data_IF_907899726776
#
_entry.id   IF_907899726776
#
_cell.length_a   1.000
_cell.length_b   1.000
_cell.length_c   1.000
_cell.angle_alpha   90.00
_cell.angle_beta   90.00
_cell.angle_gamma   90.00
#
_symmetry.space_group_name_H-M   'P 1'
#
loop_
_entity.id
_entity.type
_entity.pdbx_description
1 polymer ?
#
# COMPACT_ATOMS: atom_id res chain seq x y z
N UNK A 1 70.38 22.56 23.64
CA UNK A 1 69.46 21.85 22.15
C UNK A 1 68.81 20.91 21.68
N UNK A 2 67.57 21.73 22.13
CA UNK A 2 66.80 20.93 21.56
C UNK A 2 65.49 21.83 21.27
N UNK A 3 65.23 22.37 19.93
CA UNK A 3 64.31 23.42 18.94
C UNK A 3 62.85 22.95 18.81
N UNK A 4 61.92 23.48 19.93
CA UNK A 4 60.47 23.21 19.27
C UNK A 4 60.15 23.34 17.94
N UNK A 5 59.53 22.90 17.42
CA UNK A 5 59.08 22.37 16.12
C UNK A 5 57.43 22.59 16.30
N UNK A 6 56.91 24.03 16.27
CA UNK A 6 55.54 24.06 16.46
C UNK A 6 54.93 24.09 14.74
N UNK A 7 53.91 23.18 14.43
CA UNK A 7 53.31 22.66 13.38
C UNK A 7 51.72 23.94 13.15
N UNK A 8 52.09 24.71 12.42
CA UNK A 8 50.90 25.62 11.78
C UNK A 8 50.16 24.87 10.90
N UNK A 9 48.90 24.21 11.24
CA UNK A 9 47.85 23.71 10.23
C UNK A 9 47.03 25.21 9.50
N UNK A 10 47.51 25.83 8.12
CA UNK A 10 46.94 26.67 7.26
C UNK A 10 45.71 25.76 7.03
N UNK A 11 44.20 26.31 6.69
CA UNK A 11 43.63 25.69 6.41
C UNK A 11 43.11 26.72 5.43
N UNK A 12 43.27 25.94 3.83
CA UNK A 12 43.13 26.52 2.55
C UNK A 12 41.54 26.53 2.15
N UNK A 13 41.10 27.28 2.32
CA UNK A 13 39.81 27.72 1.43
C UNK A 13 40.16 27.56 0.02
N UNK A 14 39.41 26.37 -0.69
CA UNK A 14 39.07 26.10 -1.86
C UNK A 14 37.59 26.62 -2.43
N UNK A 15 37.68 27.64 -3.18
CA UNK A 15 37.12 28.19 -3.95
C UNK A 15 36.30 27.48 -4.76
N UNK A 16 34.92 26.83 -4.65
CA UNK A 16 34.67 26.23 -5.58
C UNK A 16 33.91 27.53 -6.72
N UNK A 17 33.96 27.22 -8.40
CA UNK A 17 33.54 28.25 -9.10
C UNK A 17 32.16 28.10 -9.23
N UNK A 18 31.63 29.50 -9.35
CA UNK A 18 29.94 29.78 -9.82
C UNK A 18 29.83 29.26 -11.41
N UNK A 19 28.94 28.76 -11.32
CA UNK A 19 28.29 28.75 -13.09
C UNK A 19 27.01 29.78 -13.25
N UNK A 20 27.06 30.10 -14.52
CA UNK A 20 26.03 31.40 -14.19
C UNK A 20 24.53 30.56 -14.54
N UNK A 21 23.19 31.60 -13.69
CA UNK A 21 22.43 31.17 -13.64
C UNK A 21 21.57 31.75 -14.81
N UNK A 22 20.52 30.84 -15.11
CA UNK A 22 19.99 30.60 -16.60
C UNK A 22 18.75 31.02 -15.72
N UNK A 23 18.40 32.41 -15.87
CA UNK A 23 17.27 32.91 -15.97
C UNK A 23 16.25 32.60 -16.95
N UNK A 24 15.35 32.34 -17.31
CA UNK A 24 14.24 32.04 -18.34
C UNK A 24 12.83 32.27 -17.37
N UNK A 25 12.62 33.84 -17.35
CA UNK A 25 11.02 34.31 -17.34
C UNK A 25 10.76 34.19 -18.95
N UNK A 26 10.23 33.09 -19.17
CA UNK A 26 9.36 32.78 -20.50
C UNK A 26 7.60 32.55 -20.05
N UNK A 27 7.19 34.12 -19.99
CA UNK A 27 5.93 33.92 -19.88
C UNK A 27 5.54 33.17 -21.32
N UNK A 28 5.19 32.07 -21.45
CA UNK A 28 3.98 31.04 -21.78
C UNK A 28 2.46 31.79 -22.17
N UNK A 29 2.59 32.76 -22.99
CA UNK A 29 0.98 33.19 -23.04
C UNK A 29 0.01 32.31 -23.49
N UNK A 30 -0.65 31.44 -23.06
CA UNK A 30 -1.31 30.47 -23.34
C UNK A 30 -2.63 31.22 -23.94
N UNK A 31 -2.52 31.19 -25.82
CA UNK A 31 -3.27 31.67 -26.45
C UNK A 31 -4.97 30.55 -26.47
N UNK A 32 -6.24 30.49 -26.39
CA UNK A 32 -7.32 29.89 -26.40
C UNK A 32 -7.55 29.39 -27.90
N UNK A 33 -6.93 28.39 -28.44
CA UNK A 33 -7.63 27.81 -29.31
C UNK A 33 -9.00 27.34 -29.83
N UNK A 34 -9.73 28.37 -30.00
CA UNK A 34 -10.88 28.45 -30.74
C UNK A 34 -11.32 27.16 -31.13
N UNK A 35 -12.39 26.10 -30.93
CA UNK A 35 -12.29 24.89 -31.92
C UNK A 35 -13.43 25.57 -32.78
N UNK A 36 -13.29 25.71 -33.99
CA UNK A 36 -14.26 26.14 -34.63
C UNK A 36 -13.77 25.12 -36.07
N UNK A 37 -14.21 23.99 -35.90
CA UNK A 37 -14.53 22.95 -37.09
C UNK A 37 -14.82 21.38 -36.65
N UNK A 38 -16.05 21.76 -37.05
CA UNK A 38 -16.61 20.30 -36.75
C UNK A 38 -15.85 19.35 -38.30
N UNK A 39 -15.47 18.61 -37.80
CA UNK A 39 -14.70 17.26 -38.59
C UNK A 39 -15.89 16.36 -38.27
N UNK A 40 -16.49 15.86 -38.99
CA UNK A 40 -17.36 14.85 -39.14
C UNK A 40 -16.86 13.43 -38.79
N UNK A 41 -16.11 12.73 -38.22
CA UNK A 41 -15.46 11.23 -37.98
C UNK A 41 -16.41 10.27 -39.19
N UNK A 42 -16.07 10.13 -39.94
CA UNK A 42 -16.98 8.74 -40.95
C UNK A 42 -15.82 7.89 -40.30
N UNK A 43 -17.01 7.02 -39.37
CA UNK A 43 -16.73 5.35 -38.67
C UNK A 43 -16.80 4.98 -40.46
N UNK A 44 -15.08 4.40 -40.80
CA UNK A 44 -14.70 3.19 -41.60
C UNK A 44 -15.17 2.32 -41.08
N UNK A 45 -16.20 1.24 -40.96
CA UNK A 45 -16.07 0.05 -40.37
C UNK A 45 -15.34 -0.77 -41.41
N UNK A 46 -13.97 -1.31 -41.54
CA UNK A 46 -12.98 -2.33 -42.11
C UNK A 46 -13.06 -3.40 -41.56
N UNK A 47 -14.19 -4.16 -40.64
CA UNK A 47 -14.18 -5.41 -40.70
C UNK A 47 -12.57 -6.53 -40.95
N UNK A 48 -11.53 -6.13 -40.50
CA UNK A 48 -10.40 -7.64 -40.96
C UNK A 48 -9.21 -6.65 -40.76
N UNK A 49 -8.59 -6.45 -38.79
CA UNK A 49 -7.37 -6.58 -38.51
C UNK A 49 -7.67 -7.58 -37.17
N UNK A 50 -6.41 -8.55 -37.43
CA UNK A 50 -6.36 -9.31 -36.54
C UNK A 50 -5.89 -8.03 -35.20
N UNK A 51 -6.69 -7.86 -33.80
CA UNK A 51 -6.14 -7.46 -33.21
C UNK A 51 -4.87 -7.94 -32.41
N UNK A 52 -3.70 -7.40 -31.83
CA UNK A 52 -3.22 -7.79 -30.87
C UNK A 52 -3.71 -7.86 -29.47
N UNK A 53 -2.78 -8.23 -28.25
CA UNK A 53 -3.08 -8.23 -27.17
C UNK A 53 -3.71 -7.17 -26.37
N UNK A 54 -2.80 -5.91 -26.78
CA UNK A 54 -3.14 -4.84 -26.29
C UNK A 54 -3.76 -3.77 -26.80
N UNK A 55 -4.38 -4.11 -27.99
CA UNK A 55 -5.50 -3.48 -29.01
C UNK A 55 -6.82 -4.41 -27.85
N UNK A 56 -6.97 -5.37 -27.02
CA UNK A 56 -8.20 -5.93 -26.98
C UNK A 56 -8.03 -5.74 -25.12
N UNK A 57 -6.89 -5.30 -24.75
CA UNK A 57 -6.61 -4.97 -23.26
C UNK A 57 -7.65 -3.36 -22.84
N UNK A 58 -7.20 -2.19 -24.33
CA UNK A 58 -7.15 -1.48 -24.23
C UNK A 58 -8.95 -1.19 -24.21
N UNK A 59 -9.23 -1.81 -25.35
CA UNK A 59 -10.97 -2.16 -25.21
C UNK A 59 -11.91 -2.26 -24.31
N UNK A 60 -11.18 -3.39 -23.50
CA UNK A 60 -11.89 -4.14 -22.40
C UNK A 60 -12.13 -3.03 -21.52
N UNK A 61 -10.35 -2.34 -20.90
CA UNK A 61 -10.49 -1.10 -20.08
C UNK A 61 -11.45 0.03 -20.33
N UNK A 62 -11.30 0.67 -21.59
CA UNK A 62 -12.88 1.31 -22.16
C UNK A 62 -14.26 0.90 -21.42
N UNK A 63 -14.32 -0.01 -21.79
CA UNK A 63 -15.56 -0.80 -21.36
C UNK A 63 -15.58 -0.86 -20.39
N UNK A 64 -15.26 -2.02 -19.35
CA UNK A 64 -15.67 -1.35 -18.03
C UNK A 64 -15.01 -0.20 -17.24
N UNK A 65 -14.29 0.65 -18.25
CA UNK A 65 -14.79 2.01 -17.42
C UNK A 65 -16.50 3.10 -17.90
N UNK A 66 -16.76 2.15 -19.11
CA UNK A 66 -18.19 2.92 -19.48
C UNK A 66 -18.95 2.78 -18.82
N UNK A 67 -18.79 0.94 -18.34
CA UNK A 67 -19.63 0.73 -17.27
C UNK A 67 -19.87 1.08 -15.85
N UNK A 68 -18.62 1.43 -15.45
CA UNK A 68 -18.62 2.23 -14.35
C UNK A 68 -19.02 3.71 -14.41
N UNK A 69 -18.74 4.25 -15.22
CA UNK A 69 -19.19 5.44 -15.16
C UNK A 69 -20.93 5.67 -15.58
N UNK A 70 -21.49 4.58 -15.58
CA UNK A 70 -22.98 4.20 -16.09
C UNK A 70 -23.24 4.37 -14.90
N UNK A 71 -22.58 3.44 -13.66
CA UNK A 71 -23.23 2.52 -12.08
C UNK A 71 -22.54 4.27 -11.25
N UNK A 72 -21.74 4.95 -11.55
CA UNK A 72 -21.51 6.39 -10.60
C UNK A 72 -22.69 7.36 -10.86
N UNK A 73 -23.43 7.61 -12.03
CA UNK A 73 -23.91 8.73 -12.66
C UNK A 73 -25.74 8.08 -12.13
N UNK A 74 -25.38 6.62 -12.09
CA UNK A 74 -26.70 6.22 -11.32
C UNK A 74 -26.47 6.55 -10.15
N UNK A 75 -25.71 6.44 -9.05
CA UNK A 75 -25.72 6.43 -7.64
C UNK A 75 -25.95 7.78 -7.07
N UNK A 76 -25.64 9.02 -7.71
CA UNK A 76 -25.66 10.41 -7.79
C UNK A 76 -27.09 10.78 -7.48
N UNK A 77 -28.12 9.80 -7.29
CA UNK A 77 -29.41 10.21 -7.40
C UNK A 77 -29.67 10.16 -5.79
N UNK A 78 -29.12 9.99 -4.62
CA UNK A 78 -29.35 9.72 -3.31
C UNK A 78 -29.25 10.78 -2.11
N UNK A 79 -30.89 10.94 -2.21
CA UNK A 79 -31.18 12.37 -1.28
C UNK A 79 -31.05 11.73 0.34
N UNK A 80 -30.43 12.58 1.11
CA UNK A 80 -30.12 12.75 2.56
C UNK A 80 -31.63 12.31 3.28
N UNK A 81 -31.45 11.10 3.41
CA UNK A 81 -32.32 10.57 4.67
C UNK A 81 -31.98 10.05 5.72
N UNK A 82 -32.49 10.30 7.04
CA UNK A 82 -32.31 10.26 8.27
C UNK A 82 -33.03 9.26 8.53
N UNK A 83 -33.11 7.94 9.11
CA UNK A 83 -33.82 7.14 10.09
C UNK A 83 -34.29 5.33 9.66
N UNK A 84 -34.04 4.90 10.57
CA UNK A 84 -34.48 3.72 10.77
C UNK A 84 -34.60 2.85 9.87
N UNK A 85 -33.63 1.15 10.23
CA UNK A 85 -33.52 0.12 10.23
C UNK A 85 -34.17 -0.70 10.13
N UNK A 86 -34.71 -1.45 9.01
CA UNK A 86 -35.50 -3.35 9.04
C UNK A 86 -34.58 -3.50 7.95
N UNK A 87 -34.58 -5.19 7.81
CA UNK A 87 -33.63 -6.08 7.14
C UNK A 87 -34.33 -6.85 6.17
N UNK A 88 -33.35 -6.79 5.01
CA UNK A 88 -33.77 -8.20 4.06
C UNK A 88 -33.71 -7.85 2.40
N UNK A 89 -32.28 -7.84 1.58
CA UNK A 89 -32.17 -8.51 0.60
C UNK A 89 -31.15 -8.01 0.15
N UNK A 90 -29.45 -8.30 0.25
CA UNK A 90 -28.64 -8.65 -0.31
C UNK A 90 -28.22 -9.52 -1.10
N UNK A 91 -28.35 -8.99 -2.43
CA UNK A 91 -28.10 -9.46 -3.62
C UNK A 91 -26.42 -9.37 -3.90
N UNK A 92 -25.99 -10.18 -3.89
CA UNK A 92 -24.30 -10.74 -4.04
C UNK A 92 -24.31 -10.20 -5.06
N UNK A 93 -23.18 -9.49 -5.68
CA UNK A 93 -22.17 -9.37 -6.59
C UNK A 93 -21.17 -8.42 -6.63
N UNK A 94 -19.60 -8.70 -6.40
CA UNK A 94 -18.13 -8.06 -6.61
C UNK A 94 -17.91 -6.77 -6.54
N UNK A 95 -17.40 -6.66 -5.20
CA UNK A 95 -16.68 -5.61 -4.39
C UNK A 95 -16.53 -4.33 -5.12
N UNK A 96 -17.55 -3.53 -5.26
CA UNK A 96 -17.44 -2.44 -4.64
C UNK A 96 -18.19 -2.01 -2.97
N UNK A 97 -17.78 -1.77 -2.05
CA UNK A 97 -18.61 -1.94 -0.75
C UNK A 97 -17.81 -2.40 0.64
N UNK A 98 -16.49 -1.77 0.81
CA UNK A 98 -16.08 -1.98 1.77
C UNK A 98 -17.16 -1.69 2.78
N UNK A 99 -17.59 -1.57 3.75
CA UNK A 99 -18.41 -1.06 4.79
C UNK A 99 -18.29 -0.08 5.65
N UNK A 100 -16.42 0.03 5.74
CA UNK A 100 -15.88 0.97 6.20
C UNK A 100 -16.14 2.50 5.78
N UNK A 101 -16.83 3.25 6.46
CA UNK A 101 -17.64 4.98 6.42
C UNK A 101 -16.16 5.67 5.83
N UNK A 102 -15.02 5.10 6.47
CA UNK A 102 -13.83 6.28 6.17
C UNK A 102 -12.94 6.23 4.71
N UNK A 103 -13.15 4.71 4.36
CA UNK A 103 -12.66 4.33 3.30
C UNK A 103 -13.32 4.49 1.70
N UNK A 104 -15.03 4.52 1.99
CA UNK A 104 -15.71 4.69 0.91
C UNK A 104 -15.71 6.31 0.59
N UNK A 105 -15.68 7.22 1.72
CA UNK A 105 -15.94 8.27 1.69
C UNK A 105 -14.01 9.34 1.08
N UNK A 106 -13.20 8.46 1.39
CA UNK A 106 -11.81 8.79 0.59
C UNK A 106 -11.53 8.41 -0.72
N UNK A 107 -12.57 7.10 -1.12
CA UNK A 107 -12.62 6.65 -2.70
C UNK A 107 -13.64 7.76 -3.04
N UNK A 108 -14.59 8.24 -2.59
CA UNK A 108 -15.62 8.71 -3.50
C UNK A 108 -15.19 10.79 -3.82
N UNK A 109 -14.11 10.84 -2.75
CA UNK A 109 -13.31 11.89 -3.10
C UNK A 109 -12.62 12.46 -4.81
N UNK A 110 -12.02 11.37 -4.99
CA UNK A 110 -11.61 11.47 -6.35
C UNK A 110 -11.72 10.21 -7.50
N UNK A 111 -12.81 10.34 -8.34
CA UNK A 111 -12.76 9.23 -9.51
C UNK A 111 -11.33 8.09 -10.13
N UNK A 112 -10.38 9.05 -10.18
CA UNK A 112 -9.13 8.70 -10.40
C UNK A 112 -8.95 7.08 -9.32
N UNK A 113 -9.22 7.76 -7.92
CA UNK A 113 -9.03 6.73 -7.04
C UNK A 113 -9.57 5.50 -7.23
N UNK A 114 -11.05 5.44 -7.30
CA UNK A 114 -11.57 4.30 -7.52
C UNK A 114 -11.18 3.57 -8.60
N UNK A 115 -10.80 4.31 -9.80
CA UNK A 115 -10.11 3.36 -10.61
C UNK A 115 -9.00 2.52 -10.72
N UNK A 116 -7.91 3.38 -10.07
CA UNK A 116 -6.81 3.03 -9.53
C UNK A 116 -6.47 1.59 -8.32
N UNK A 117 -7.52 1.68 -7.07
CA UNK A 117 -7.82 0.91 -6.32
C UNK A 117 -8.49 -0.48 -6.97
N UNK A 118 -9.35 -0.09 -8.39
CA UNK A 118 -9.82 -1.72 -9.38
C UNK A 118 -8.84 -2.53 -9.84
N UNK A 119 -7.53 -1.03 -10.23
CA UNK A 119 -6.50 -1.54 -10.79
C UNK A 119 -5.80 -2.59 -10.23
N UNK A 120 -5.41 -2.54 -8.87
CA UNK A 120 -4.54 -2.90 -8.02
C UNK A 120 -4.91 -4.04 -7.58
N UNK A 121 -6.23 -4.03 -7.17
CA UNK A 121 -7.33 -5.60 -6.84
C UNK A 121 -7.10 -6.75 -8.10
N UNK A 122 -7.28 -5.75 -9.28
CA UNK A 122 -7.06 -6.46 -10.28
C UNK A 122 -5.69 -7.34 -10.29
N UNK A 123 -4.96 -6.73 -10.49
CA UNK A 123 -3.39 -6.69 -10.41
C UNK A 123 -3.56 -7.75 -9.22
N UNK A 124 -3.49 -7.54 -7.73
CA UNK A 124 -3.63 -8.83 -6.66
C UNK A 124 -3.97 -9.99 -7.04
N UNK A 125 -5.53 -9.98 -7.56
CA UNK A 125 -6.23 -11.36 -8.13
C UNK A 125 -6.12 -12.22 -8.64
N UNK A 126 -5.14 -11.52 -10.13
CA UNK A 126 -4.40 -11.94 -11.21
C UNK A 126 -3.28 -13.38 -10.54
N UNK A 127 -2.24 -12.65 -9.21
CA UNK A 127 -1.47 -13.88 -8.91
C UNK A 127 -1.98 -14.36 -7.56
N UNK A 128 -2.88 -14.00 -6.52
CA UNK A 128 -3.34 -14.82 -5.41
C UNK A 128 -4.63 -15.72 -5.17
N UNK A 129 -4.96 -14.98 -7.12
CA UNK A 129 -6.98 -15.31 -6.69
C UNK A 129 -7.62 -14.34 -5.71
N UNK A 130 -9.01 -14.41 -5.78
CA UNK A 130 -9.71 -13.77 -4.85
C UNK A 130 -9.93 -13.61 -3.36
N UNK A 131 -9.57 -15.11 -3.07
CA UNK A 131 -9.87 -15.32 -1.92
C UNK A 131 -8.90 -15.11 -0.74
N UNK A 132 -7.54 -14.75 -1.54
CA UNK A 132 -6.56 -14.42 -0.61
C UNK A 132 -6.08 -13.06 -0.78
N UNK A 133 -7.07 -12.24 -1.12
CA UNK A 133 -7.21 -11.02 -1.22
C UNK A 133 -7.75 -10.55 0.59
N UNK A 134 -6.79 -9.63 1.02
CA UNK A 134 -7.36 -9.19 2.40
C UNK A 134 -8.48 -8.06 1.79
N UNK A 135 -9.38 -7.34 2.98
CA UNK A 135 -10.16 -6.41 2.89
C UNK A 135 -9.26 -5.49 2.34
N UNK A 136 -9.23 -4.39 1.38
CA UNK A 136 -8.79 -3.05 0.65
C UNK A 136 -8.68 -1.90 1.70
N UNK A 137 -9.75 -1.62 2.63
CA UNK A 137 -9.48 -0.10 3.65
C UNK A 137 -8.50 -1.06 4.86
N UNK A 138 -8.18 -2.08 5.07
CA UNK A 138 -7.04 -2.87 5.44
C UNK A 138 -5.91 -2.69 4.65
N UNK A 139 -5.93 -3.17 3.52
CA UNK A 139 -4.99 -2.89 2.90
C UNK A 139 -4.30 -2.02 2.36
N UNK A 140 -5.06 -0.85 2.02
CA UNK A 140 -4.75 0.50 1.90
C UNK A 140 -4.40 1.55 2.82
N UNK A 141 -4.64 0.74 4.40
CA UNK A 141 -4.67 1.98 5.38
C UNK A 141 -3.05 1.84 5.98
N UNK A 142 -2.72 3.24 5.80
CA UNK A 142 -1.45 3.72 5.64
C UNK A 142 -0.17 3.30 6.99
N UNK A 143 -0.39 4.52 7.64
CA UNK A 143 0.41 4.17 8.95
C UNK A 143 -0.53 4.55 10.36
N UNK A 144 -0.35 3.70 11.01
CA UNK A 144 -1.68 4.21 12.52
C UNK A 144 -1.03 5.46 13.11
N UNK A 145 -0.22 5.99 12.57
CA UNK A 145 -0.05 7.30 13.44
C UNK A 145 0.04 8.56 11.85
N UNK A 146 -0.76 7.90 11.01
CA UNK A 146 -1.43 9.14 9.88
C UNK A 146 -1.66 10.45 10.25
N UNK A 147 -2.57 9.82 11.13
CA UNK A 147 -3.09 11.40 11.68
C UNK A 147 -2.22 12.73 12.37
N UNK A 148 -1.81 11.76 13.52
CA UNK A 148 -0.61 12.63 14.22
C UNK A 148 0.35 13.14 13.07
N UNK A 149 0.59 12.58 11.81
CA UNK A 149 1.71 12.79 10.98
C UNK A 149 0.85 13.87 10.16
N UNK A 150 -0.42 13.77 9.49
CA UNK A 150 -1.25 14.84 8.76
C UNK A 150 -1.52 14.14 7.62
N UNK A 151 -0.92 13.11 7.44
CA UNK A 151 -1.22 12.08 6.11
C UNK A 151 -2.93 11.54 6.11
N UNK A 152 -3.66 11.25 5.01
CA UNK A 152 -4.76 10.48 4.44
C UNK A 152 -4.68 8.89 5.42
N UNK A 153 -5.86 8.67 5.79
CA UNK A 153 -5.76 7.01 6.40
C UNK A 153 -5.66 6.21 5.28
N UNK A 154 -5.76 6.29 4.22
CA UNK A 154 -5.55 5.39 3.03
C UNK A 154 -4.74 5.93 1.73
N UNK A 155 -3.53 4.93 1.39
CA UNK A 155 -2.88 5.40 0.40
C UNK A 155 -2.70 4.42 -0.54
N UNK A 156 -2.46 4.64 -1.89
CA UNK A 156 -2.48 3.76 -3.45
C UNK A 156 -0.87 3.94 -3.18
N UNK A 157 -0.19 2.42 -3.44
CA UNK A 157 1.35 2.14 -3.60
C UNK A 157 1.45 2.91 -4.68
N UNK A 158 2.53 3.57 -5.28
CA UNK A 158 3.18 3.35 -6.42
C UNK A 158 2.94 1.82 -7.25
N UNK A 159 2.34 2.32 -8.49
CA UNK A 159 2.54 1.16 -9.65
C UNK A 159 3.63 -0.07 -9.24
N UNK A 160 5.05 0.50 -9.59
CA UNK A 160 6.06 -0.18 -9.66
C UNK A 160 6.43 -0.81 -8.56
N UNK A 161 5.51 -0.79 -7.48
CA UNK A 161 5.62 -1.55 -6.08
C UNK A 161 4.79 -2.24 -6.04
N UNK A 162 3.86 -2.62 -6.68
CA UNK A 162 2.65 -3.55 -6.72
C UNK A 162 3.33 -5.26 -6.40
N UNK A 163 4.21 -5.61 -7.27
CA UNK A 163 4.40 -7.06 -6.76
C UNK A 163 4.82 -7.05 -5.99
N UNK A 164 5.77 -6.36 -5.33
CA UNK A 164 6.20 -6.40 -3.66
C UNK A 164 5.49 -7.04 -2.68
N UNK A 165 4.06 -6.94 -3.17
CA UNK A 165 3.01 -7.14 -1.76
C UNK A 165 2.31 -8.41 -2.25
N UNK A 166 2.54 -8.66 -3.50
CA UNK A 166 2.46 -10.61 -3.73
C UNK A 166 2.76 -11.51 -2.80
N UNK A 167 4.24 -11.28 -3.11
CA UNK A 167 4.51 -12.24 -1.78
C UNK A 167 3.91 -12.49 -0.19
N UNK A 168 4.25 -11.32 0.10
CA UNK A 168 3.62 -10.71 1.56
C UNK A 168 2.37 -11.45 2.06
N UNK A 169 1.41 -10.93 1.29
CA UNK A 169 0.02 -11.56 1.13
C UNK A 169 -0.07 -12.87 0.63
N UNK A 170 0.52 -13.38 0.46
CA UNK A 170 0.33 -14.99 0.02
C UNK A 170 1.30 -15.77 1.65
N UNK A 171 1.75 -14.89 2.05
CA UNK A 171 2.83 -15.19 2.83
C UNK A 171 1.12 -15.37 4.40
N UNK A 172 0.67 -14.27 4.20
CA UNK A 172 -0.26 -13.77 5.30
C UNK A 172 -1.48 -14.66 4.94
N UNK A 173 -2.10 -15.27 3.88
CA UNK A 173 -2.83 -16.51 3.49
C UNK A 173 -2.37 -17.50 3.63
N UNK A 174 -1.35 -18.10 4.08
CA UNK A 174 -0.64 -19.17 4.09
C UNK A 174 -0.71 -19.49 5.91
N UNK A 175 -0.25 -18.38 6.59
CA UNK A 175 -0.70 -18.24 8.17
C UNK A 175 -1.07 -18.24 8.71
N UNK A 176 -2.63 -18.01 7.92
CA UNK A 176 -4.07 -18.11 7.98
C UNK A 176 -4.74 -19.42 8.04
N UNK A 177 -4.56 -19.89 6.97
CA UNK A 177 -4.67 -21.45 6.59
C UNK A 177 -3.82 -22.31 7.03
N UNK A 178 -2.62 -22.04 7.62
CA UNK A 178 -2.27 -22.81 8.40
C UNK A 178 -2.67 -22.65 10.26
N UNK A 179 -3.51 -22.33 10.29
CA UNK A 179 -3.94 -21.62 11.66
C UNK A 179 -2.21 -20.92 12.54
N UNK A 180 -1.58 -20.52 12.07
CA UNK A 180 -0.39 -19.51 13.01
C UNK A 180 -1.07 -18.25 12.99
N UNK A 181 -1.85 -17.50 12.60
CA UNK A 181 -2.52 -16.47 13.30
C UNK A 181 -4.48 -16.86 13.01
N UNK A 182 -5.15 -16.35 13.54
CA UNK A 182 -6.73 -16.96 13.40
C UNK A 182 -6.96 -15.81 12.52
N UNK A 183 -8.05 -16.65 11.49
CA UNK A 183 -8.83 -15.56 10.26
C UNK A 183 -8.99 -13.98 11.06
N UNK A 184 -9.63 -14.03 12.23
CA UNK A 184 -9.86 -12.49 12.32
C UNK A 184 -8.87 -11.91 12.42
N UNK A 185 -7.71 -11.89 11.80
CA UNK A 185 -6.00 -11.26 12.07
C UNK A 185 -6.83 -9.85 11.13
N UNK A 186 -6.09 -8.85 11.48
CA UNK A 186 -6.24 -7.71 10.22
C UNK A 186 -5.25 -7.16 10.43
N UNK A 187 -4.87 -6.19 9.05
CA UNK A 187 -4.30 -5.70 8.25
C UNK A 187 -4.66 -4.37 9.10
N UNK A 188 -3.63 -3.52 9.65
CA UNK A 188 -3.70 -2.11 10.08
C UNK A 188 -2.87 -1.14 9.68
N UNK A 189 -1.49 -0.93 9.07
CA UNK A 189 -0.58 -0.52 8.12
C UNK A 189 0.24 -1.45 7.08
N UNK A 190 -0.02 -0.47 5.86
CA UNK A 190 0.87 -1.59 5.16
C UNK A 190 1.31 -0.13 4.15
N UNK A 191 1.40 0.24 3.08
CA UNK A 191 2.42 1.32 2.07
C UNK A 191 2.63 2.58 3.24
N UNK A 192 4.08 3.17 3.06
CA UNK A 192 4.06 4.31 3.20
C UNK A 192 4.61 4.99 2.47
N UNK A 193 4.18 6.68 1.95
CA UNK A 193 5.32 7.38 1.44
C UNK A 193 6.87 7.26 2.56
N UNK A 194 7.85 7.75 1.90
CA UNK A 194 8.68 7.71 2.78
C UNK A 194 8.91 8.75 3.69
N UNK A 195 8.71 10.33 3.46
CA UNK A 195 8.10 11.02 4.50
C UNK A 195 6.98 10.66 5.62
N UNK A 196 5.77 9.88 5.58
CA UNK A 196 5.06 9.68 6.45
C UNK A 196 5.80 8.07 7.13
N UNK A 197 6.66 7.38 6.43
CA UNK A 197 7.41 6.64 7.40
C UNK A 197 8.51 7.18 8.35
N UNK A 198 9.09 8.28 7.85
CA UNK A 198 9.79 9.25 8.47
C UNK A 198 8.97 9.60 9.83
N UNK A 199 8.04 10.08 9.81
CA UNK A 199 7.04 10.95 10.25
C UNK A 199 6.08 9.73 11.55
N UNK A 200 6.29 8.41 11.19
CA UNK A 200 6.13 7.25 11.70
C UNK A 200 6.95 6.42 12.82
N UNK A 201 8.13 7.39 12.33
CA UNK A 201 9.35 6.64 13.27
C UNK A 201 9.97 5.49 12.81
N UNK A 202 9.48 4.77 11.50
CA UNK A 202 10.14 3.97 10.94
C UNK A 202 11.57 3.95 10.20
N UNK A 203 11.96 2.84 10.21
CA UNK A 203 13.57 3.22 9.79
C UNK A 203 13.69 3.20 8.45
N UNK A 204 14.97 3.72 7.46
CA UNK A 204 15.23 4.82 6.17
C UNK A 204 15.16 2.92 5.64
N UNK A 205 15.19 1.79 5.60
CA UNK A 205 15.16 0.60 5.22
C UNK A 205 13.95 0.04 5.41
N UNK A 206 13.18 0.88 5.77
CA UNK A 206 11.61 0.14 6.00
C UNK A 206 10.66 -0.37 4.99
N UNK A 207 10.42 -1.99 5.12
CA UNK A 207 9.51 -2.86 3.85
C UNK A 207 8.66 -1.87 3.48
N UNK A 208 7.61 -1.07 4.91
CA UNK A 208 6.22 -0.07 4.10
C UNK A 208 6.61 0.71 3.09
N UNK A 209 7.82 1.35 3.03
CA UNK A 209 8.34 2.29 1.64
C UNK A 209 8.40 1.15 0.37
N UNK A 210 8.01 0.38 0.30
CA UNK A 210 8.80 -0.56 -0.79
C UNK A 210 7.77 -0.88 -1.29
N UNK A 211 6.35 -1.38 -0.54
CA UNK A 211 5.24 -2.06 -0.72
C UNK A 211 5.42 -3.38 -0.57
N UNK A 212 6.11 -3.61 0.48
CA UNK A 212 6.65 -4.95 0.58
C UNK A 212 6.14 -6.01 2.30
N UNK A 213 5.92 -4.93 2.91
CA UNK A 213 5.05 -5.02 4.42
C UNK A 213 3.88 -5.11 4.71
N UNK A 214 3.14 -5.37 5.68
CA UNK A 214 1.88 -5.30 6.23
C UNK A 214 2.58 -5.12 7.73
N UNK A 215 1.82 -4.69 8.89
CA UNK A 215 1.18 -4.47 10.25
C UNK A 215 0.19 -5.19 10.38
N UNK A 216 0.06 -6.00 11.32
CA UNK A 216 -1.22 -6.75 11.57
C UNK A 216 -1.22 -6.53 13.29
N UNK A 217 -2.83 -6.97 13.67
CA UNK A 217 -3.20 -7.24 14.89
C UNK A 217 -4.49 -7.84 14.94
N UNK A 218 -4.52 -8.63 16.05
CA UNK A 218 -5.88 -9.56 16.26
C UNK A 218 -6.52 -9.77 17.54
N UNK A 219 -7.81 -8.59 16.86
CA UNK A 219 -8.63 -8.09 17.61
C UNK A 219 -8.93 -8.70 18.84
N UNK A 220 -9.29 -10.15 18.66
CA UNK A 220 -9.90 -11.32 19.77
C UNK A 220 -9.30 -11.46 20.53
N UNK A 221 -7.64 -11.29 20.76
CA UNK A 221 -6.36 -11.93 21.58
C UNK A 221 -6.43 -10.39 22.27
N UNK A 222 -6.90 -9.28 22.12
CA UNK A 222 -7.20 -8.03 23.18
C UNK A 222 -7.39 -8.51 24.47
N UNK A 223 -6.51 -7.97 25.27
CA UNK A 223 -7.08 -8.86 26.92
C UNK A 223 -6.65 -10.07 26.89
N UNK A 224 -6.18 -10.80 26.57
CA UNK A 224 -6.26 -12.39 26.52
C UNK A 224 -4.70 -12.67 26.20
N UNK A 225 -3.86 -12.52 27.41
CA UNK A 225 -2.41 -12.79 27.20
C UNK A 225 -2.16 -14.30 26.67
N UNK A 226 -2.71 -14.75 27.31
CA UNK A 226 -2.24 -16.36 26.92
C UNK A 226 -2.64 -16.79 25.27
N UNK A 227 -3.14 -16.18 24.85
CA UNK A 227 -3.96 -16.89 23.37
C UNK A 227 -2.52 -15.82 22.62
N UNK A 228 -2.20 -14.42 22.98
CA UNK A 228 -1.36 -13.74 22.37
C UNK A 228 -0.13 -14.69 22.18
N UNK A 229 0.69 -14.45 23.70
CA UNK A 229 1.79 -15.45 23.39
C UNK A 229 1.38 -16.96 22.56
N UNK A 230 0.53 -17.82 22.91
CA UNK A 230 0.47 -18.65 22.09
C UNK A 230 0.59 -18.44 20.76
N UNK A 231 -0.23 -17.35 20.09
CA UNK A 231 0.35 -16.99 18.64
C UNK A 231 1.76 -16.84 18.29
N UNK A 232 2.26 -15.69 19.22
CA UNK A 232 3.29 -15.55 18.87
C UNK A 232 4.30 -16.84 19.23
N UNK A 233 4.40 -17.83 19.58
CA UNK A 233 5.26 -18.88 19.75
C UNK A 233 5.17 -19.35 18.30
N UNK A 234 3.69 -19.71 17.47
CA UNK A 234 3.88 -20.34 16.47
C UNK A 234 4.08 -19.40 15.45
N UNK A 235 3.98 -18.20 15.41
CA UNK A 235 4.77 -17.53 14.07
C UNK A 235 6.31 -17.55 14.38
N UNK A 236 7.24 -17.79 15.49
CA UNK A 236 8.42 -17.57 15.99
C UNK A 236 8.21 -19.30 15.43
N UNK A 237 8.09 -20.25 15.83
CA UNK A 237 7.94 -21.57 14.97
C UNK A 237 7.78 -21.82 13.41
N UNK A 238 6.39 -21.27 13.28
CA UNK A 238 6.78 -20.72 11.76
C UNK A 238 7.62 -20.44 10.87
N UNK A 239 8.07 -18.80 11.45
CA UNK A 239 9.43 -18.62 11.10
C UNK A 239 10.80 -19.19 10.95
N UNK A 240 11.17 -20.01 12.22
CA UNK A 240 12.21 -21.04 12.03
C UNK A 240 12.06 -21.98 11.00
N UNK A 241 10.96 -23.10 10.97
CA UNK A 241 10.90 -23.92 9.86
C UNK A 241 10.69 -23.56 8.90
N UNK A 242 10.06 -23.00 8.34
CA UNK A 242 9.70 -22.48 7.00
C UNK A 242 9.52 -21.51 6.49
N UNK A 243 10.26 -19.57 7.26
CA UNK A 243 10.15 -18.67 6.95
C UNK A 243 11.50 -18.30 5.69
N UNK A 244 13.06 -18.91 5.82
CA UNK A 244 13.56 -18.82 4.86
C UNK A 244 13.05 -18.92 3.22
N UNK A 245 12.12 -20.19 3.41
CA UNK A 245 11.35 -20.01 2.01
C UNK A 245 10.25 -19.02 1.28
N UNK A 246 10.05 -17.71 2.76
CA UNK A 246 9.12 -16.69 2.05
C UNK A 246 9.93 -15.63 2.15
N UNK A 247 11.65 -15.41 2.63
CA UNK A 247 12.20 -14.89 2.89
C UNK A 247 11.66 -13.83 4.10
N UNK A 248 10.80 -14.43 4.70
CA UNK A 248 10.24 -13.85 5.63
C UNK A 248 10.91 -13.11 6.87
N UNK A 249 10.84 -11.82 6.93
CA UNK A 249 10.91 -10.53 7.76
C UNK A 249 9.88 -10.67 9.25
N UNK A 250 10.23 -10.68 10.32
CA UNK A 250 9.04 -10.68 11.17
C UNK A 250 9.64 -10.23 12.62
N UNK A 251 8.72 -8.66 13.02
CA UNK A 251 9.18 -8.51 14.07
C UNK A 251 7.94 -8.26 14.92
N UNK A 252 7.88 -8.35 16.23
CA UNK A 252 6.65 -8.62 17.09
C UNK A 252 7.10 -7.53 18.48
N UNK A 253 6.14 -6.70 17.69
CA UNK A 253 6.43 -5.33 19.16
C UNK A 253 5.51 -5.92 20.26
N UNK A 254 5.95 -4.93 21.35
CA UNK A 254 5.19 -5.07 22.70
C UNK A 254 4.06 -4.49 22.52
N UNK A 255 3.28 -3.71 21.89
CA UNK A 255 2.54 -3.08 21.55
C UNK A 255 1.47 -3.97 21.03
N UNK A 256 1.78 -4.82 20.54
CA UNK A 256 1.32 -6.19 20.01
C UNK A 256 0.58 -6.29 18.35
N UNK A 257 1.40 -5.04 17.89
CA UNK A 257 1.75 -4.98 16.35
C UNK A 257 2.19 -6.22 16.37
N UNK A 258 2.04 -6.68 15.33
CA UNK A 258 3.01 -7.91 14.13
C UNK A 258 3.55 -7.32 13.03
N UNK A 259 4.37 -7.36 12.74
CA UNK A 259 5.17 -6.86 10.99
C UNK A 259 5.49 -7.88 10.20
N UNK A 260 4.82 -8.22 9.09
CA UNK A 260 5.14 -9.26 7.99
C UNK A 260 5.53 -8.25 6.96
N UNK A 261 6.86 -8.96 6.05
CA UNK A 261 7.46 -8.37 5.07
C UNK A 261 8.47 -10.03 4.45
N UNK A 262 8.20 -9.95 3.08
CA UNK A 262 8.67 -11.09 2.30
C UNK A 262 10.21 -10.55 1.66
N UNK A 263 10.91 -9.84 2.02
CA UNK A 263 12.03 -9.00 1.29
C UNK A 263 13.06 -9.46 2.18
N UNK A 264 13.41 -10.52 3.28
CA UNK A 264 14.39 -10.65 4.05
C UNK A 264 14.35 -11.71 5.20
N UNK A 265 15.25 -13.05 5.20
CA UNK A 265 15.04 -13.47 6.23
C UNK A 265 14.83 -13.30 7.80
N UNK A 266 14.99 -12.65 8.21
CA UNK A 266 15.14 -12.23 9.56
C UNK A 266 14.26 -11.72 10.52
N UNK A 267 14.39 -11.71 11.76
CA UNK A 267 13.58 -11.43 12.74
C UNK A 267 13.83 -10.43 13.68
N UNK A 268 13.35 -9.28 14.51
CA UNK A 268 13.71 -8.46 15.57
C UNK A 268 12.10 -8.40 16.69
N UNK A 269 12.42 -7.89 17.78
CA UNK A 269 11.52 -7.26 18.38
C UNK A 269 11.40 -5.73 19.14
N UNK A 270 11.29 -5.84 20.82
CA UNK A 270 11.10 -4.13 21.25
C UNK A 270 12.26 -3.50 20.18
N UNK A 271 12.62 -2.48 19.91
CA UNK A 271 14.08 -1.91 19.50
C UNK A 271 14.11 -1.65 18.15
N UNK A 272 13.88 -2.47 17.34
CA UNK A 272 14.33 -2.81 15.86
C UNK A 272 15.28 -3.95 16.30
N UNK A 273 15.73 -4.94 17.54
CA UNK A 273 16.30 -5.48 17.12
C UNK A 273 16.26 -7.21 18.14
N UNK A 274 17.27 -7.95 17.35
CA UNK A 274 16.97 -9.59 18.03
C UNK A 274 16.58 -9.94 18.96
N UNK A 275 18.43 -9.40 19.73
CA UNK A 275 17.70 -9.71 21.52
C UNK A 275 16.72 -9.28 21.99
N UNK A 276 16.05 -8.16 21.85
CA UNK A 276 14.76 -7.93 22.35
C UNK A 276 13.15 -8.31 21.30
N UNK A 277 13.95 -9.66 20.78
CA UNK A 277 12.70 -10.47 19.91
C UNK A 277 12.00 -11.53 20.34
N UNK A 278 10.88 -11.62 20.43
CA UNK A 278 9.80 -12.87 20.69
C UNK A 278 10.88 -14.18 20.44
N UNK A 279 11.53 -14.29 19.74
CA UNK A 279 11.68 -15.43 19.00
C UNK A 279 13.21 -15.75 18.97
N UNK A 280 13.78 -15.56 20.31
CA UNK A 280 15.16 -15.31 20.79
C UNK A 280 15.64 -16.83 21.17
N UNK A 281 14.19 -17.27 21.80
CA UNK A 281 14.44 -18.54 22.20
C UNK A 281 14.83 -19.92 21.30
N UNK A 282 14.31 -19.45 20.32
CA UNK A 282 14.22 -21.01 19.13
C UNK A 282 15.50 -21.54 18.87
N UNK A 283 16.54 -21.31 19.72
CA UNK A 283 17.86 -22.38 19.54
C UNK A 283 17.80 -22.97 20.44
#
# INVERSE_FOLDING_TARGET
>A
AVIASLALLTTSCTTMAETPGANINEQRSIKPVTNANKRTYKVVTNQNSQTDRLGNLIRQSEQAYQSQRLTIEQNTNIRPFGGTSQPGYYGQSNTFGETNYNYVQWLNLSPYRANEVAQYKRYLANYLGEPAIPPFDQLLTTARSWDRCGYEQYQLPPSELWSNMVSTLRLYDDLKKQGVIPPTAEIRSTYRSPSLNACAGGAGASKHMTNGAIDIWVPEYEGQPWYKTSMQDRLCQFWSSQGQNYSFGLGIYSTGAIHLDTQGYRYWGAEYSAPGSYCRYLN
#
